data_IF_610820163694
#
_entry.id   IF_610820163694
#
_cell.length_a   1.000
_cell.length_b   1.000
_cell.length_c   1.000
_cell.angle_alpha   90.00
_cell.angle_beta   90.00
_cell.angle_gamma   90.00
#
_symmetry.space_group_name_H-M   'P 1'
#
loop_
_entity.id
_entity.type
_entity.pdbx_description
1 polymer ?
#
# COMPACT_ATOMS: atom_id res chain seq x y z
N UNK A 1 -0.24 29.33 16.15
CA UNK A 1 -1.52 29.87 16.62
C UNK A 1 -2.03 28.65 17.05
N UNK A 2 -2.87 28.79 18.11
CA UNK A 2 -3.27 27.94 19.12
C UNK A 2 -4.27 27.09 18.75
N UNK A 3 -5.02 27.48 18.03
CA UNK A 3 -5.82 26.91 17.29
C UNK A 3 -6.10 28.00 15.58
N UNK A 4 -7.11 27.08 14.81
CA UNK A 4 -7.12 27.37 13.48
C UNK A 4 -8.59 28.57 13.49
N UNK A 5 -8.14 29.49 12.70
CA UNK A 5 -9.00 30.71 12.67
C UNK A 5 -10.48 30.47 12.83
N UNK A 6 -10.66 29.54 11.45
CA UNK A 6 -12.10 29.13 11.54
C UNK A 6 -13.01 28.71 12.51
N UNK A 7 -12.37 27.55 13.19
CA UNK A 7 -12.77 26.93 14.56
C UNK A 7 -12.90 27.52 15.62
N UNK A 8 -11.96 28.82 15.59
CA UNK A 8 -11.46 29.72 17.01
C UNK A 8 -13.11 30.95 16.87
N UNK A 9 -13.25 31.51 15.31
CA UNK A 9 -14.46 32.53 14.94
C UNK A 9 -15.80 31.70 15.62
N UNK A 10 -15.68 30.29 14.79
CA UNK A 10 -17.04 29.19 15.33
C UNK A 10 -17.63 29.07 16.66
N UNK A 11 -16.41 28.79 17.14
CA UNK A 11 -16.53 28.59 18.59
C UNK A 11 -17.04 29.47 19.90
N UNK A 12 -16.12 31.05 19.53
CA UNK A 12 -16.92 32.26 20.17
C UNK A 12 -17.77 33.11 19.73
N UNK A 13 -18.39 32.62 18.51
CA UNK A 13 -19.60 32.97 17.87
C UNK A 13 -21.24 32.34 18.28
N UNK A 14 -20.67 30.90 19.06
CA UNK A 14 -21.59 30.11 19.10
C UNK A 14 -21.47 29.86 20.96
N UNK A 15 -20.66 30.59 21.85
CA UNK A 15 -20.43 30.78 22.90
C UNK A 15 -19.78 29.36 23.37
N UNK A 16 -18.87 28.72 22.62
CA UNK A 16 -18.64 27.04 23.16
C UNK A 16 -17.20 27.59 24.15
N UNK A 17 -17.55 27.09 25.26
CA UNK A 17 -16.70 26.81 26.72
C UNK A 17 -15.21 26.38 25.96
N UNK A 18 -13.93 26.52 26.07
CA UNK A 18 -12.81 25.29 25.99
C UNK A 18 -11.66 25.75 25.97
N UNK A 19 -10.82 24.98 26.77
CA UNK A 19 -9.07 24.93 27.03
C UNK A 19 -8.32 24.69 26.10
N UNK A 20 -7.07 25.26 25.73
CA UNK A 20 -6.11 24.70 25.34
C UNK A 20 -4.85 24.42 25.62
N UNK A 21 -4.90 22.98 25.37
CA UNK A 21 -3.64 22.31 25.57
C UNK A 21 -2.40 22.28 24.63
N UNK A 22 -1.50 23.02 25.24
CA UNK A 22 -0.13 23.46 24.67
C UNK A 22 0.60 21.84 24.62
N UNK A 23 1.34 21.30 23.67
CA UNK A 23 2.32 20.28 23.93
C UNK A 23 3.28 21.28 22.64
N UNK A 24 4.40 20.27 22.38
CA UNK A 24 5.77 20.38 21.50
C UNK A 24 4.91 20.20 19.79
N UNK A 25 5.63 20.66 19.13
CA UNK A 25 5.10 20.65 17.69
C UNK A 25 5.32 18.96 17.03
N UNK A 26 3.88 18.55 16.48
CA UNK A 26 3.54 17.15 16.65
C UNK A 26 3.56 16.79 15.09
N UNK A 27 4.19 15.90 14.66
CA UNK A 27 4.36 15.44 13.11
C UNK A 27 3.01 14.81 12.71
N UNK A 28 1.89 14.50 13.49
CA UNK A 28 0.65 13.72 13.39
C UNK A 28 -0.38 14.23 14.53
N UNK A 29 -1.54 13.90 14.63
CA UNK A 29 -2.73 14.28 15.69
C UNK A 29 -2.56 12.69 16.23
N UNK A 30 -1.92 11.75 16.22
CA UNK A 30 -2.25 10.72 16.64
C UNK A 30 -0.91 10.49 17.91
N UNK A 31 0.01 11.10 17.42
CA UNK A 31 1.52 11.50 17.59
C UNK A 31 1.34 12.59 19.38
N UNK A 32 0.47 13.30 18.81
CA UNK A 32 -0.20 14.33 19.85
C UNK A 32 -0.76 13.83 21.24
N UNK A 33 -1.55 13.13 20.60
CA UNK A 33 -2.86 12.37 21.48
C UNK A 33 -1.73 11.08 22.70
N UNK A 34 -1.14 10.30 21.57
CA UNK A 34 -0.06 9.68 22.59
C UNK A 34 0.97 10.43 23.62
N UNK A 35 1.28 11.32 23.26
CA UNK A 35 2.29 12.63 24.04
C UNK A 35 1.97 13.06 24.87
N UNK A 36 0.61 13.54 24.87
CA UNK A 36 0.07 14.31 25.86
C UNK A 36 -0.78 13.73 27.30
N UNK A 37 -0.52 12.44 27.13
CA UNK A 37 -0.92 11.87 28.75
C UNK A 37 -2.59 11.85 28.95
N UNK A 38 -3.18 12.24 27.83
CA UNK A 38 -5.04 12.29 27.79
C UNK A 38 -4.99 10.89 27.67
N UNK A 39 -6.49 10.55 28.76
CA UNK A 39 -7.11 9.46 28.41
C UNK A 39 -7.59 8.80 26.91
N UNK A 40 -7.18 8.62 26.48
CA UNK A 40 -7.41 8.53 24.99
C UNK A 40 -9.16 8.51 24.51
N UNK A 41 -10.16 7.28 25.65
CA UNK A 41 -11.36 7.61 25.67
C UNK A 41 -11.89 8.78 25.60
N UNK A 42 -11.21 9.50 26.28
CA UNK A 42 -11.86 11.18 26.45
C UNK A 42 -11.51 12.19 24.72
N UNK A 43 -10.69 11.22 23.84
CA UNK A 43 -10.55 11.75 22.62
C UNK A 43 -11.55 11.61 21.43
N UNK A 44 -11.42 12.48 20.45
CA UNK A 44 -12.68 12.21 19.36
C UNK A 44 -11.77 12.88 18.52
N UNK A 45 -12.33 12.84 17.13
CA UNK A 45 -11.79 12.55 15.61
C UNK A 45 -12.69 12.72 14.50
N UNK A 46 -12.15 13.29 13.44
CA UNK A 46 -12.74 13.72 12.13
C UNK A 46 -12.57 12.66 10.93
N UNK A 47 -13.25 12.30 10.47
CA UNK A 47 -13.13 11.40 9.21
C UNK A 47 -14.01 11.97 8.18
N UNK A 48 -13.97 12.49 7.27
CA UNK A 48 -14.19 12.91 5.70
C UNK A 48 -14.44 11.59 4.92
N UNK A 49 -15.94 11.70 4.43
CA UNK A 49 -16.41 11.23 3.41
C UNK A 49 -17.10 12.19 2.25
N UNK A 50 -17.09 11.51 1.13
CA UNK A 50 -17.51 12.19 -0.35
C UNK A 50 -18.36 11.54 -1.36
N UNK A 51 -19.43 12.39 -1.87
CA UNK A 51 -19.56 11.53 -2.82
C UNK A 51 -20.43 12.52 -4.13
N UNK A 52 -21.07 12.39 -5.10
CA UNK A 52 -21.77 12.95 -5.83
C UNK A 52 -21.93 14.96 -5.32
N UNK A 53 -22.73 14.29 -4.29
CA UNK A 53 -23.55 15.64 -3.75
C UNK A 53 -22.56 16.63 -2.61
N UNK A 54 -21.39 15.85 -2.26
CA UNK A 54 -20.17 16.76 -1.70
C UNK A 54 -19.93 16.04 -0.54
N UNK A 55 -19.38 16.56 0.49
CA UNK A 55 -18.61 16.07 1.82
C UNK A 55 -19.30 16.06 3.09
N UNK A 56 -19.34 15.24 3.72
CA UNK A 56 -19.59 14.29 5.10
C UNK A 56 -18.53 14.08 6.06
N UNK A 57 -18.43 15.29 7.16
CA UNK A 57 -18.12 15.07 8.34
C UNK A 57 -18.44 13.71 9.42
N UNK A 58 -17.82 12.87 9.82
CA UNK A 58 -18.21 11.77 10.84
C UNK A 58 -17.48 11.77 11.68
N UNK A 59 -17.87 11.76 13.29
CA UNK A 59 -17.30 12.67 14.62
C UNK A 59 -17.34 11.51 15.04
N UNK A 60 -16.72 10.76 15.71
CA UNK A 60 -16.29 9.66 16.26
C UNK A 60 -15.47 9.65 17.44
N UNK A 61 -15.19 8.39 18.06
CA UNK A 61 -13.96 8.04 19.45
C UNK A 61 -12.90 8.55 19.11
N UNK A 62 -11.69 8.32 19.35
CA UNK A 62 -10.22 8.06 18.62
C UNK A 62 -9.97 6.23 18.48
N UNK A 63 -10.37 5.99 19.56
CA UNK A 63 -10.06 4.01 19.72
C UNK A 63 -11.41 3.68 18.75
N UNK A 64 -12.01 4.36 17.82
CA UNK A 64 -13.36 3.49 16.49
C UNK A 64 -12.82 4.00 15.23
N UNK A 65 -13.27 2.92 14.37
CA UNK A 65 -13.33 2.86 13.69
C UNK A 65 -14.44 3.91 12.91
N UNK A 66 -14.82 4.40 11.57
CA UNK A 66 -16.19 4.79 10.78
C UNK A 66 -16.38 3.95 10.09
N UNK A 67 -17.92 3.43 10.14
CA UNK A 67 -18.39 2.65 9.81
C UNK A 67 -19.56 3.00 8.61
N UNK A 68 -18.54 3.12 7.01
CA UNK A 68 -19.17 3.79 6.14
C UNK A 68 -20.53 3.23 5.68
N UNK A 69 -21.16 2.18 5.88
CA UNK A 69 -22.54 1.92 5.70
C UNK A 69 -23.23 2.57 6.44
N UNK A 70 -23.21 2.66 7.88
CA UNK A 70 -23.64 3.24 9.01
C UNK A 70 -23.81 4.77 8.41
N UNK A 71 -22.60 5.32 8.01
CA UNK A 71 -23.15 6.93 7.54
C UNK A 71 -23.80 6.67 6.71
N UNK A 72 -23.69 5.96 5.21
CA UNK A 72 -24.06 6.12 4.19
C UNK A 72 -25.83 5.79 4.43
N UNK A 73 -26.21 4.87 5.07
CA UNK A 73 -27.74 4.70 5.43
C UNK A 73 -28.22 6.01 6.72
N UNK A 74 -27.21 6.40 7.43
CA UNK A 74 -27.50 7.64 8.27
C UNK A 74 -27.80 8.62 7.30
N UNK A 75 -27.23 9.12 6.40
CA UNK A 75 -27.20 10.26 5.80
C UNK A 75 -28.34 9.95 4.15
N UNK A 76 -28.60 8.70 3.86
CA UNK A 76 -29.43 8.15 2.75
C UNK A 76 -28.19 8.90 1.53
N UNK A 77 -27.09 8.57 1.74
CA UNK A 77 -26.39 8.95 0.53
C UNK A 77 -25.62 7.43 0.33
N UNK A 78 -24.58 7.54 -1.24
CA UNK A 78 -23.55 6.42 -1.20
C UNK A 78 -22.12 7.24 -0.91
N UNK A 79 -21.60 7.17 0.03
CA UNK A 79 -20.96 7.81 0.55
C UNK A 79 -18.98 7.32 0.73
N UNK A 80 -18.10 7.59 0.65
CA UNK A 80 -16.62 6.75 0.32
C UNK A 80 -15.91 8.04 1.08
N UNK A 81 -14.40 7.31 1.63
CA UNK A 81 -13.93 7.80 2.90
C UNK A 81 -13.05 8.61 1.72
N UNK A 82 -12.67 9.67 1.93
CA UNK A 82 -11.51 10.82 1.15
C UNK A 82 -10.21 10.22 1.87
N UNK A 83 -9.01 10.33 0.82
CA UNK A 83 -7.82 9.97 1.65
C UNK A 83 -7.36 11.74 2.75
N UNK A 84 -6.27 11.33 2.92
CA UNK A 84 -5.30 12.05 3.96
C UNK A 84 -5.42 13.80 3.22
N UNK A 85 -4.88 13.47 2.02
CA UNK A 85 -4.56 14.34 1.27
C UNK A 85 -5.31 15.36 0.36
N UNK A 86 -6.93 14.48 0.80
CA UNK A 86 -8.12 15.47 0.25
C UNK A 86 -8.79 16.08 1.35
N UNK A 87 -8.62 15.64 2.26
CA UNK A 87 -9.17 15.92 3.50
C UNK A 87 -8.68 17.47 3.90
N UNK A 88 -7.26 17.18 3.83
CA UNK A 88 -6.09 18.22 4.04
C UNK A 88 -7.35 19.71 3.53
N UNK A 89 -7.21 19.57 1.94
CA UNK A 89 -7.78 20.35 0.72
C UNK A 89 -9.38 21.47 1.72
N UNK A 90 -9.75 20.21 1.90
CA UNK A 90 -10.90 21.00 2.89
C UNK A 90 -10.93 21.78 3.95
N UNK A 91 -9.52 21.93 4.84
CA UNK A 91 -9.29 22.46 5.93
C UNK A 91 -8.36 23.69 5.65
N UNK A 92 -8.44 24.20 4.92
CA UNK A 92 -7.70 25.37 4.39
C UNK A 92 -6.67 26.46 5.45
N UNK A 93 -6.89 26.29 6.79
CA UNK A 93 -6.34 27.09 7.67
C UNK A 93 -5.78 26.28 8.68
N UNK A 94 -5.65 24.79 8.72
CA UNK A 94 -5.33 24.08 9.75
C UNK A 94 -4.15 23.30 9.50
N UNK A 95 -2.83 22.49 9.77
CA UNK A 95 -2.07 21.99 9.80
C UNK A 95 -2.16 21.15 9.10
N UNK A 96 -1.79 20.28 8.07
CA UNK A 96 -1.86 18.64 7.49
C UNK A 96 -2.07 17.52 8.92
N UNK A 97 -3.14 16.70 9.12
CA UNK A 97 -3.35 15.64 9.64
C UNK A 97 -4.00 16.48 10.99
N UNK A 98 -4.38 17.52 11.06
CA UNK A 98 -4.91 18.31 12.41
C UNK A 98 -6.28 18.57 12.10
N UNK A 99 -7.30 17.45 11.95
CA UNK A 99 -8.53 18.48 11.17
C UNK A 99 -9.33 18.13 12.86
N UNK A 100 -10.11 19.53 13.22
CA UNK A 100 -10.98 20.09 13.79
C UNK A 100 -12.08 18.73 13.82
N UNK A 101 -12.93 18.27 14.64
CA UNK A 101 -13.85 17.50 14.47
C UNK A 101 -15.62 18.45 14.35
N UNK A 102 -15.39 19.64 14.35
CA UNK A 102 -16.22 20.37 13.95
C UNK A 102 -16.94 21.15 12.74
N UNK A 103 -17.41 19.99 11.85
CA UNK A 103 -17.87 20.41 10.59
C UNK A 103 -18.64 21.77 10.32
N UNK A 104 -19.04 22.23 11.27
CA UNK A 104 -19.81 23.18 11.30
C UNK A 104 -19.20 24.81 11.26
N UNK A 105 -17.68 24.43 11.25
CA UNK A 105 -17.02 25.37 11.20
C UNK A 105 -16.43 26.02 9.78
N UNK A 106 -16.72 24.32 9.09
CA UNK A 106 -16.49 24.41 7.83
C UNK A 106 -17.57 24.46 6.65
N UNK A 107 -18.43 24.62 7.02
CA UNK A 107 -19.93 24.55 6.52
C UNK A 107 -19.91 22.81 6.30
N UNK A 108 -19.27 22.22 6.40
CA UNK A 108 -19.56 20.58 6.57
C UNK A 108 -21.27 19.94 7.19
N UNK A 109 -21.58 19.06 6.42
CA UNK A 109 -22.90 18.67 7.10
C UNK A 109 -22.49 17.32 8.24
N UNK A 110 -22.54 17.36 9.61
CA UNK A 110 -22.17 16.02 10.21
C UNK A 110 -22.60 15.20 10.44
N UNK A 111 -22.21 13.99 10.58
CA UNK A 111 -22.79 13.19 11.58
C UNK A 111 -22.30 12.06 12.86
N UNK A 112 -22.91 12.85 14.20
CA UNK A 112 -21.91 12.58 14.86
C UNK A 112 -22.50 10.95 15.59
N UNK A 113 -21.44 10.49 15.91
CA UNK A 113 -21.37 8.81 16.70
C UNK A 113 -22.05 8.68 18.42
N UNK A 114 -22.99 8.70 18.42
CA UNK A 114 -23.86 8.41 19.95
C UNK A 114 -23.02 8.42 21.04
N UNK A 115 -22.36 7.48 21.27
CA UNK A 115 -21.27 7.56 22.39
C UNK A 115 -20.65 8.80 22.52
N UNK A 116 -20.10 9.60 21.35
CA UNK A 116 -19.21 11.03 21.68
C UNK A 116 -19.96 11.95 23.07
N UNK A 117 -21.62 11.90 22.40
CA UNK A 117 -22.36 13.26 23.16
C UNK A 117 -22.91 12.43 24.57
N UNK A 118 -22.19 11.35 24.75
CA UNK A 118 -22.59 10.92 26.29
C UNK A 118 -20.75 11.37 27.12
N UNK A 119 -20.10 11.94 26.67
CA UNK A 119 -19.00 11.84 26.93
C UNK A 119 -18.70 13.19 27.86
N UNK A 120 -18.15 12.98 29.18
CA UNK A 120 -18.09 14.48 29.94
C UNK A 120 -17.23 15.16 29.75
N UNK A 121 -16.11 14.95 28.99
CA UNK A 121 -15.63 15.64 28.56
C UNK A 121 -14.42 15.45 27.38
N UNK A 122 -14.24 16.26 26.32
CA UNK A 122 -13.28 15.58 24.99
C UNK A 122 -12.36 17.02 24.59
N UNK A 123 -11.61 15.77 24.27
CA UNK A 123 -9.90 16.50 23.59
C UNK A 123 -10.62 16.08 22.06
N UNK A 124 -9.47 17.27 21.02
CA UNK A 124 -9.83 17.53 19.41
C UNK A 124 -8.92 18.20 18.90
N UNK A 125 -7.94 17.95 17.79
CA UNK A 125 -7.38 18.80 17.64
C UNK A 125 -8.25 19.92 17.07
N UNK A 126 -7.04 21.14 17.40
CA UNK A 126 -7.07 22.32 17.16
C UNK A 126 -7.17 22.99 16.16
N UNK A 127 -6.70 22.34 14.85
CA UNK A 127 -6.01 23.03 13.73
C UNK A 127 -4.76 23.47 13.29
N UNK A 128 -3.90 22.89 14.62
CA UNK A 128 -2.52 23.33 14.74
C UNK A 128 -1.90 22.19 15.16
N UNK A 129 -0.59 21.62 14.71
CA UNK A 129 0.28 20.68 15.09
C UNK A 129 0.89 20.83 16.71
N UNK A 130 0.84 21.67 17.50
CA UNK A 130 0.91 22.10 18.84
C UNK A 130 0.38 22.17 19.97
N UNK A 131 -0.79 22.34 19.55
CA UNK A 131 -2.06 22.39 20.83
C UNK A 131 -3.23 21.51 20.25
N UNK A 132 -3.98 21.35 21.30
CA UNK A 132 -5.23 20.35 21.58
C UNK A 132 -6.31 21.30 22.14
N UNK A 133 -7.87 21.13 21.83
CA UNK A 133 -8.66 21.91 22.97
C UNK A 133 -9.30 20.68 23.61
N UNK A 134 -9.76 21.16 24.63
CA UNK A 134 -10.62 20.57 25.60
C UNK A 134 -11.61 21.19 25.89
N UNK A 135 -13.20 20.24 26.08
CA UNK A 135 -14.41 20.73 25.98
C UNK A 135 -14.65 19.89 26.95
N UNK A 136 -15.69 20.80 28.24
CA UNK A 136 -16.70 19.82 28.87
C UNK A 136 -17.80 19.52 27.76
N UNK A 137 -18.71 18.47 28.55
CA UNK A 137 -19.54 17.63 27.64
C UNK A 137 -21.02 18.58 27.17
N UNK A 138 -20.89 19.76 27.33
CA UNK A 138 -22.22 20.74 27.77
C UNK A 138 -21.26 21.67 26.68
N UNK A 139 -20.42 21.63 26.48
CA UNK A 139 -19.84 22.69 25.12
C UNK A 139 -19.45 21.93 23.72
N UNK A 140 -18.89 20.84 24.27
CA UNK A 140 -18.96 19.43 23.13
C UNK A 140 -20.55 19.58 22.80
N UNK A 141 -21.51 19.24 23.26
CA UNK A 141 -22.60 19.20 22.70
C UNK A 141 -23.02 20.50 21.64
N UNK A 142 -22.73 21.52 22.34
CA UNK A 142 -23.23 23.04 22.03
C UNK A 142 -22.36 23.24 21.08
N UNK A 143 -21.29 22.73 20.33
CA UNK A 143 -20.16 22.94 19.00
C UNK A 143 -20.77 22.02 18.16
N UNK A 144 -21.42 20.50 18.66
CA UNK A 144 -21.86 19.80 17.70
C UNK A 144 -23.57 19.86 17.34
N UNK A 145 -24.02 21.01 17.93
CA UNK A 145 -25.32 21.68 17.61
C UNK A 145 -26.11 21.57 16.21
N UNK A 146 -26.52 20.46 15.67
CA UNK A 146 -27.40 20.67 14.49
C UNK A 146 -26.63 19.41 13.52
N UNK A 147 -25.90 18.38 14.11
CA UNK A 147 -25.38 17.56 13.45
C UNK A 147 -26.63 16.43 13.48
N UNK A 148 -26.41 15.37 12.52
CA UNK A 148 -27.23 13.95 12.55
C UNK A 148 -26.75 13.12 13.41
N UNK A 149 -27.45 12.33 14.29
CA UNK A 149 -26.87 11.44 15.39
C UNK A 149 -27.08 9.83 14.40
N UNK A 150 -25.78 9.13 14.79
CA UNK A 150 -26.39 7.75 14.77
C UNK A 150 -25.20 6.66 15.23
N UNK A 151 -25.46 5.28 15.34
CA UNK A 151 -24.43 4.56 15.62
C UNK A 151 -23.54 4.29 14.70
N UNK A 152 -22.39 4.97 14.50
CA UNK A 152 -21.50 5.46 13.33
C UNK A 152 -19.99 4.86 13.35
N UNK A 153 -20.17 4.18 14.60
CA UNK A 153 -18.73 4.10 15.18
C UNK A 153 -18.68 2.23 15.00
N UNK A 154 -17.77 1.62 14.63
CA UNK A 154 -17.66 0.12 15.57
C UNK A 154 -16.01 0.59 16.42
N UNK A 155 -16.27 -0.25 17.47
CA UNK A 155 -15.49 -0.27 18.22
C UNK A 155 -14.03 -0.88 17.64
N UNK A 156 -12.67 0.07 17.60
CA UNK A 156 -11.89 -0.91 17.32
C UNK A 156 -11.29 -1.88 18.41
N UNK A 157 -11.41 -3.00 18.30
CA UNK A 157 -11.34 -3.54 19.47
C UNK A 157 -9.93 -4.35 19.31
N UNK A 158 -8.98 -3.27 18.63
CA UNK A 158 -7.34 -3.32 18.80
C UNK A 158 -7.00 -2.82 19.87
N UNK A 159 -8.11 -1.31 20.51
CA UNK A 159 -7.37 -0.77 21.26
C UNK A 159 -7.38 -1.16 22.96
N UNK A 160 -8.48 -2.53 23.15
CA UNK A 160 -8.52 -2.70 24.56
C UNK A 160 -8.09 -3.76 24.94
N UNK A 161 -6.81 -4.71 24.52
CA UNK A 161 -6.02 -5.24 24.52
C UNK A 161 -4.88 -4.50 25.35
N UNK A 162 -4.86 -3.75 26.28
CA UNK A 162 -3.98 -3.02 26.94
C UNK A 162 -3.53 -3.43 28.74
N UNK A 163 -4.34 -4.70 28.96
CA UNK A 163 -3.83 -4.80 30.46
C UNK A 163 -4.58 -6.72 30.18
N UNK A 164 -3.47 -7.29 29.13
CA UNK A 164 -3.79 -9.01 29.11
C UNK A 164 -3.13 -9.49 27.74
N UNK A 165 -2.16 -10.04 27.72
CA UNK A 165 -0.69 -10.28 26.99
C UNK A 165 -0.56 -9.86 25.61
N UNK A 166 0.65 -10.08 25.33
CA UNK A 166 1.63 -9.26 24.20
C UNK A 166 1.37 -10.44 23.08
N UNK A 167 0.54 -10.34 22.51
CA UNK A 167 -0.67 -11.44 21.32
C UNK A 167 -0.04 -10.92 20.24
N UNK A 168 1.02 -11.08 19.38
CA UNK A 168 1.61 -10.61 17.90
C UNK A 168 0.04 -10.51 17.22
N UNK A 169 -0.36 -9.46 16.31
CA UNK A 169 -1.82 -9.33 15.48
C UNK A 169 -1.30 -10.59 14.30
N UNK A 170 -2.56 -11.02 14.20
CA UNK A 170 -2.17 -12.39 13.41
C UNK A 170 -2.72 -11.74 11.56
N UNK A 171 -2.37 -12.59 10.51
CA UNK A 171 -2.11 -11.71 9.13
C UNK A 171 -3.49 -11.38 8.85
N UNK A 172 -4.44 -12.83 9.28
CA UNK A 172 -6.05 -12.54 8.93
C UNK A 172 -6.84 -11.54 9.74
N UNK A 173 -6.34 -10.97 10.91
CA UNK A 173 -6.82 -9.64 11.33
C UNK A 173 -5.90 -8.57 10.59
N UNK A 174 -4.86 -8.47 9.95
CA UNK A 174 -4.55 -7.71 9.89
C UNK A 174 -5.55 -7.26 7.94
N UNK A 175 -5.48 -8.34 7.65
CA UNK A 175 -6.40 -8.71 6.05
C UNK A 175 -7.76 -8.33 6.69
N UNK A 176 -8.21 -8.38 7.61
CA UNK A 176 -10.04 -7.99 7.75
C UNK A 176 -9.68 -6.23 8.09
N UNK A 177 -8.89 -5.76 8.82
CA UNK A 177 -8.57 -3.92 9.27
C UNK A 177 -8.51 -3.58 7.66
N UNK A 178 -7.62 -4.17 7.29
CA UNK A 178 -7.36 -3.42 5.47
C UNK A 178 -8.64 -3.23 4.81
N UNK A 179 -9.12 -4.51 4.54
CA UNK A 179 -10.83 -4.41 3.82
C UNK A 179 -11.39 -3.78 4.60
N UNK A 180 -11.86 -3.25 6.12
CA UNK A 180 -12.53 -2.64 6.64
C UNK A 180 -12.60 -1.54 6.58
N UNK A 181 -11.11 -0.77 6.85
CA UNK A 181 -10.76 0.27 6.91
C UNK A 181 -10.32 1.57 5.92
N UNK A 182 -10.31 0.18 4.93
CA UNK A 182 -9.65 1.09 3.94
C UNK A 182 -10.15 0.15 2.30
N UNK A 183 -10.66 0.57 1.09
CA UNK A 183 -11.06 0.43 0.36
C UNK A 183 -9.55 0.17 -0.98
N UNK A 184 -9.53 -1.54 -0.33
CA UNK A 184 -8.25 -1.88 -1.38
C UNK A 184 -8.62 -2.02 -2.80
N UNK A 185 -7.63 -1.86 -3.12
CA UNK A 185 -7.70 -1.72 -5.31
C UNK A 185 -8.27 -3.06 -5.70
N UNK A 186 -9.20 -3.01 -6.18
CA UNK A 186 -9.53 -4.45 -6.85
C UNK A 186 -8.56 -4.77 -8.20
N UNK A 187 -8.68 -5.94 -8.19
CA UNK A 187 -7.51 -6.06 -9.33
C UNK A 187 -8.79 -5.73 -10.40
N UNK A 188 -7.31 -5.15 -11.53
CA UNK A 188 -7.86 -4.37 -12.92
C UNK A 188 -8.55 -5.35 -13.44
N UNK A 189 -9.73 -5.50 -14.50
CA UNK A 189 -10.91 -6.16 -15.23
C UNK A 189 -10.09 -7.05 -16.16
N UNK A 190 -9.12 -6.31 -16.86
CA UNK A 190 -7.75 -6.42 -17.92
C UNK A 190 -6.94 -7.76 -17.26
N UNK A 191 -6.12 -7.36 -16.08
CA UNK A 191 -5.69 -8.44 -15.48
C UNK A 191 -6.24 -9.86 -15.01
N UNK A 192 -7.27 -9.80 -14.48
CA UNK A 192 -8.13 -10.63 -14.10
C UNK A 192 -8.43 -11.46 -15.27
N UNK A 193 -8.52 -10.82 -16.56
CA UNK A 193 -9.07 -11.51 -17.24
C UNK A 193 -7.72 -12.58 -17.94
N UNK A 194 -6.84 -12.01 -17.92
CA UNK A 194 -5.34 -12.50 -18.54
C UNK A 194 -5.02 -13.95 -17.12
N UNK A 195 -5.26 -13.20 -16.15
CA UNK A 195 -5.16 -14.16 -14.82
C UNK A 195 -6.21 -15.71 -15.25
N UNK A 196 -7.34 -15.22 -15.82
CA UNK A 196 -8.05 -16.85 -16.01
C UNK A 196 -7.83 -17.29 -17.63
N UNK A 197 -6.77 -16.73 -18.75
CA UNK A 197 -6.38 -17.37 -19.48
C UNK A 197 -5.52 -18.02 -18.88
N UNK A 198 -4.35 -17.71 -18.29
CA UNK A 198 -3.05 -18.52 -17.83
C UNK A 198 -3.99 -19.75 -17.00
N UNK A 199 -5.23 -19.40 -16.53
CA UNK A 199 -5.34 -21.07 -15.88
C UNK A 199 -5.97 -21.79 -16.41
N UNK A 200 -6.33 -21.30 -17.91
CA UNK A 200 -6.69 -22.35 -18.99
C UNK A 200 -5.54 -23.03 -19.93
N UNK A 201 -5.63 -24.24 -19.90
CA UNK A 201 -4.66 -24.77 -20.41
C UNK A 201 -4.91 -25.07 -22.27
N UNK A 202 -6.31 -24.56 -22.84
CA UNK A 202 -6.78 -24.76 -23.43
C UNK A 202 -6.77 -23.12 -24.25
N UNK A 203 -5.99 -22.02 -23.77
CA UNK A 203 -5.97 -21.02 -24.29
C UNK A 203 -5.05 -20.54 -25.29
N UNK A 204 -5.28 -19.75 -26.60
CA UNK A 204 -4.45 -19.64 -27.25
C UNK A 204 -3.65 -18.01 -27.66
N UNK A 205 -2.78 -18.23 -28.13
CA UNK A 205 -1.70 -17.30 -28.23
C UNK A 205 -2.82 -16.00 -28.92
N UNK A 206 -3.79 -16.40 -29.70
CA UNK A 206 -4.71 -15.28 -30.31
C UNK A 206 -5.49 -14.80 -29.14
N UNK A 207 -6.34 -15.49 -27.95
CA UNK A 207 -6.78 -15.13 -27.08
C UNK A 207 -6.24 -14.03 -26.57
N UNK A 208 -4.96 -13.90 -26.62
CA UNK A 208 -4.26 -13.41 -25.19
C UNK A 208 -3.99 -12.24 -26.13
N UNK A 209 -4.05 -12.36 -27.42
CA UNK A 209 -3.21 -11.23 -28.02
C UNK A 209 -4.43 -10.20 -28.01
N UNK A 210 -5.94 -10.89 -28.52
CA UNK A 210 -7.48 -9.70 -28.83
C UNK A 210 -7.65 -9.34 -27.25
N UNK A 211 -7.29 -9.85 -26.19
CA UNK A 211 -7.10 -9.10 -25.07
C UNK A 211 -6.28 -8.02 -25.03
N UNK A 212 -5.30 -8.02 -25.37
CA UNK A 212 -4.00 -7.08 -24.78
C UNK A 212 -4.39 -5.55 -26.13
N UNK A 213 -4.55 -6.41 -27.30
CA UNK A 213 -4.58 -5.10 -28.25
C UNK A 213 -6.19 -4.33 -28.15
N UNK A 214 -6.82 -4.69 -27.23
CA UNK A 214 -8.15 -4.05 -26.72
C UNK A 214 -7.19 -2.85 -26.26
N UNK A 215 -6.46 -2.68 -25.48
CA UNK A 215 -5.63 -1.56 -24.87
C UNK A 215 -4.48 -1.66 -25.39
N UNK A 216 -4.45 0.02 -26.37
CA UNK A 216 -3.48 0.70 -27.69
C UNK A 216 -1.89 0.71 -26.33
N UNK A 217 -2.14 0.86 -25.18
CA UNK A 217 -0.81 1.29 -24.18
C UNK A 217 -0.45 0.12 -24.00
N UNK A 218 -0.71 -0.69 -23.11
CA UNK A 218 -0.28 -2.23 -23.19
C UNK A 218 0.05 -2.97 -23.96
N UNK A 219 -0.64 -2.78 -25.38
CA UNK A 219 -0.06 -3.27 -26.98
C UNK A 219 1.09 -2.85 -27.45
N UNK A 220 1.48 -1.48 -26.86
CA UNK A 220 2.78 -1.00 -27.11
C UNK A 220 3.56 -1.35 -26.04
N UNK A 221 3.39 -1.55 -25.15
CA UNK A 221 4.22 -1.82 -24.23
C UNK A 221 5.02 -3.16 -24.12
N UNK A 222 3.81 -4.10 -24.30
CA UNK A 222 4.30 -5.44 -24.74
C UNK A 222 4.89 -5.74 -26.28
N UNK A 223 4.94 -4.92 -27.19
CA UNK A 223 5.32 -4.68 -28.29
C UNK A 223 6.87 -4.57 -28.57
N UNK A 224 6.32 -3.16 -27.10
CA UNK A 224 8.25 -2.92 -27.25
C UNK A 224 9.14 -3.67 -26.21
N UNK A 225 8.53 -4.62 -25.63
CA UNK A 225 8.98 -5.48 -24.53
C UNK A 225 9.45 -6.23 -25.36
N UNK A 226 8.70 -6.97 -26.57
CA UNK A 226 8.60 -8.31 -27.49
C UNK A 226 10.12 -7.79 -28.72
N UNK A 227 9.92 -6.64 -28.74
CA UNK A 227 11.38 -5.94 -29.77
C UNK A 227 12.49 -5.16 -28.76
N UNK A 228 12.98 -5.56 -27.08
CA UNK A 228 13.91 -5.28 -27.16
C UNK A 228 15.06 -6.45 -26.97
N UNK A 229 15.86 -5.97 -27.50
CA UNK A 229 17.36 -7.04 -27.66
C UNK A 229 17.71 -7.92 -26.72
N UNK A 230 17.00 -8.04 -25.74
CA UNK A 230 16.82 -8.81 -24.90
C UNK A 230 16.56 -10.41 -25.22
N UNK A 231 15.58 -10.46 -26.15
CA UNK A 231 14.91 -11.48 -27.07
C UNK A 231 16.54 -12.19 -28.34
N UNK A 232 17.18 -11.59 -28.75
CA UNK A 232 17.91 -11.32 -29.80
C UNK A 232 17.04 -11.91 -31.22
N UNK A 233 15.72 -11.48 -31.14
CA UNK A 233 14.90 -12.17 -32.71
C UNK A 233 15.68 -11.34 -33.90
N UNK A 234 15.90 -12.21 -34.79
CA UNK A 234 16.33 -11.15 -36.05
C UNK A 234 15.25 -11.02 -36.88
N UNK A 235 14.29 -10.75 -37.21
CA UNK A 235 13.17 -10.68 -37.41
C UNK A 235 12.04 -9.29 -36.91
N UNK A 236 11.31 -9.10 -37.99
CA UNK A 236 9.99 -7.90 -37.18
C UNK A 236 8.99 -8.30 -36.79
N UNK A 237 8.61 -7.90 -35.42
CA UNK A 237 7.18 -8.22 -34.75
C UNK A 237 7.01 -7.48 -34.86
N UNK A 238 5.69 -7.39 -35.69
CA UNK A 238 4.18 -6.85 -36.14
C UNK A 238 2.79 -6.41 -35.26
N UNK A 239 2.99 -7.59 -34.16
CA UNK A 239 1.58 -8.21 -33.59
C UNK A 239 1.91 -8.70 -32.38
N UNK A 240 0.86 -8.20 -31.36
CA UNK A 240 1.19 -9.05 -30.05
C UNK A 240 1.01 -10.26 -30.05
N UNK A 241 0.03 -10.87 -31.41
CA UNK A 241 0.16 -12.94 -31.02
C UNK A 241 1.62 -13.35 -32.20
N UNK A 242 2.67 -12.19 -33.07
CA UNK A 242 3.47 -13.01 -33.30
C UNK A 242 5.11 -12.91 -32.10
N UNK A 243 4.58 -11.63 -30.98
CA UNK A 243 5.37 -11.99 -29.72
C UNK A 243 4.89 -13.09 -29.22
N UNK A 244 4.18 -13.62 -29.10
CA UNK A 244 3.56 -14.73 -27.80
C UNK A 244 4.40 -15.65 -29.10
N UNK A 245 4.03 -15.94 -30.04
CA UNK A 245 4.02 -17.00 -31.06
C UNK A 245 5.54 -17.47 -31.31
N UNK A 246 6.52 -16.29 -31.64
CA UNK A 246 7.80 -16.27 -32.17
C UNK A 246 8.68 -16.04 -31.29
N UNK A 247 8.53 -15.36 -30.36
CA UNK A 247 9.20 -14.44 -29.16
C UNK A 247 9.38 -14.64 -28.38
N UNK A 248 8.31 -14.20 -27.51
CA UNK A 248 8.49 -14.53 -25.94
C UNK A 248 7.67 -15.46 -25.08
N UNK A 249 7.14 -16.52 -25.62
CA UNK A 249 5.70 -17.29 -24.98
C UNK A 249 4.94 -16.76 -24.49
N UNK A 250 3.96 -17.92 -24.50
CA UNK A 250 2.29 -17.19 -23.85
C UNK A 250 2.24 -16.50 -21.95
N UNK A 251 3.02 -17.44 -22.09
CA UNK A 251 3.08 -16.94 -20.11
C UNK A 251 3.79 -15.64 -19.92
N UNK A 252 5.16 -15.81 -20.72
CA UNK A 252 5.68 -14.14 -20.34
C UNK A 252 5.00 -13.09 -20.98
N UNK A 253 4.23 -13.33 -22.08
CA UNK A 253 3.39 -12.38 -22.70
C UNK A 253 2.13 -12.00 -21.19
N UNK A 254 1.31 -12.86 -21.15
CA UNK A 254 0.14 -13.13 -20.13
C UNK A 254 0.87 -12.58 -19.05
N UNK A 255 1.91 -12.71 -18.21
CA UNK A 255 2.31 -12.17 -16.87
C UNK A 255 3.14 -11.15 -16.71
N UNK A 256 3.55 -10.52 -18.20
CA UNK A 256 3.99 -8.88 -18.39
C UNK A 256 2.54 -8.06 -18.40
N UNK A 257 2.05 -8.37 -19.28
CA UNK A 257 0.23 -7.54 -19.51
C UNK A 257 -0.06 -7.66 -18.22
N UNK A 258 -0.59 -8.85 -17.21
CA UNK A 258 -0.95 -8.31 -16.31
C UNK A 258 -0.21 -8.11 -15.16
N UNK A 259 0.95 -7.85 -15.13
CA UNK A 259 1.66 -7.21 -14.28
C UNK A 259 1.45 -5.48 -14.51
N UNK A 260 1.79 -5.07 -15.71
CA UNK A 260 1.55 -3.69 -16.16
C UNK A 260 -0.09 -3.34 -15.70
N UNK A 261 -1.26 -4.23 -16.30
CA UNK A 261 -2.25 -4.01 -15.99
C UNK A 261 -2.83 -3.95 -14.55
N UNK A 262 -1.99 -4.78 -13.61
CA UNK A 262 -2.31 -4.56 -11.85
C UNK A 262 -1.86 -3.41 -11.28
N UNK A 263 -0.55 -2.78 -11.94
CA UNK A 263 0.05 -1.55 -11.32
C UNK A 263 -0.89 -0.33 -11.84
N UNK A 264 -2.22 -0.55 -12.71
CA UNK A 264 -2.87 0.92 -12.72
C UNK A 264 -3.44 1.13 -11.80
N UNK A 265 -4.01 0.11 -10.55
CA UNK A 265 -4.64 0.09 -9.80
C UNK A 265 -4.08 1.02 -8.45
N UNK A 266 -2.72 1.23 -8.46
CA UNK A 266 -2.32 2.05 -7.47
C UNK A 266 -2.15 3.45 -7.99
N UNK A 267 -1.65 4.38 -6.95
CA UNK A 267 -1.16 5.97 -7.05
C UNK A 267 -0.47 6.07 -6.30
N UNK A 268 0.87 6.18 -6.91
CA UNK A 268 2.47 6.17 -6.33
C UNK A 268 2.88 6.96 -6.81
N UNK A 269 3.92 7.57 -6.21
CA UNK A 269 5.21 8.82 -7.00
C UNK A 269 5.72 7.95 -7.86
N UNK A 270 6.21 8.62 -9.26
CA UNK A 270 7.37 8.31 -10.21
C UNK A 270 8.35 8.51 -9.30
N UNK A 271 8.99 9.11 -9.18
CA UNK A 271 10.46 9.42 -8.58
C UNK A 271 10.53 9.09 -7.25
N UNK A 272 11.92 8.53 -6.45
CA UNK A 272 12.55 8.33 -5.04
C UNK A 272 12.79 6.38 -5.52
N UNK A 273 13.46 6.12 -4.12
CA UNK A 273 14.46 5.03 -4.28
C UNK A 273 13.47 4.45 -3.98
N UNK A 274 11.94 3.87 -3.90
CA UNK A 274 11.07 2.84 -3.95
C UNK A 274 9.73 3.63 -4.96
N UNK A 275 9.62 4.91 -5.61
CA UNK A 275 8.98 5.58 -6.31
C UNK A 275 8.67 4.02 -7.61
N UNK A 276 7.83 4.45 -8.76
CA UNK A 276 7.48 3.47 -9.83
C UNK A 276 8.70 3.16 -10.64
N UNK A 277 9.40 4.40 -10.88
CA UNK A 277 10.09 4.41 -11.97
C UNK A 277 11.71 2.48 -11.05
N UNK A 278 11.85 3.02 -9.98
CA UNK A 278 12.85 1.92 -9.14
C UNK A 278 12.13 0.52 -9.16
N UNK A 279 10.81 0.71 -8.91
CA UNK A 279 9.88 -0.47 -8.43
C UNK A 279 9.91 -1.58 -9.82
N UNK A 280 9.51 -1.03 -11.10
CA UNK A 280 9.37 -1.57 -11.88
C UNK A 280 10.70 -2.05 -12.61
N UNK A 281 12.21 -1.68 -12.42
CA UNK A 281 13.69 -1.99 -12.46
C UNK A 281 13.91 -3.04 -11.58
N UNK A 282 13.17 -2.54 -10.02
CA UNK A 282 13.61 -4.10 -9.12
C UNK A 282 12.80 -5.46 -9.44
N UNK A 283 11.28 -5.65 -10.37
CA UNK A 283 10.40 -6.24 -10.12
C UNK A 283 10.74 -7.04 -11.87
N UNK A 284 11.40 -6.36 -12.59
CA UNK A 284 11.56 -6.86 -13.84
C UNK A 284 12.70 -7.74 -14.08
N UNK A 285 14.27 -7.08 -12.78
CA UNK A 285 15.11 -7.58 -12.84
C UNK A 285 14.63 -9.10 -11.97
N UNK A 286 14.33 -8.86 -11.12
CA UNK A 286 13.97 -9.98 -9.86
C UNK A 286 13.62 -10.81 -10.67
N UNK A 287 12.35 -10.92 -11.45
CA UNK A 287 11.57 -11.74 -12.65
C UNK A 287 12.24 -12.36 -13.38
N UNK A 288 13.15 -12.02 -13.99
CA UNK A 288 14.16 -12.19 -15.59
C UNK A 288 15.14 -13.28 -14.18
N UNK A 289 15.93 -13.05 -13.28
CA UNK A 289 16.69 -13.86 -12.49
C UNK A 289 15.65 -15.49 -11.78
N UNK A 290 14.63 -14.83 -11.62
CA UNK A 290 14.19 -15.85 -10.65
C UNK A 290 13.36 -17.04 -11.80
N UNK A 291 12.98 -16.38 -13.14
CA UNK A 291 13.34 -17.49 -14.22
C UNK A 291 14.57 -18.05 -14.84
N UNK A 292 15.41 -17.80 -14.49
CA UNK A 292 16.64 -18.55 -15.21
C UNK A 292 17.20 -18.91 -14.26
N UNK A 293 17.04 -18.90 -12.70
CA UNK A 293 17.23 -20.32 -11.83
C UNK A 293 15.79 -20.99 -11.92
N UNK A 294 15.02 -20.96 -11.85
CA UNK A 294 14.01 -22.05 -12.41
C UNK A 294 14.28 -22.94 -13.95
N UNK A 295 14.82 -22.29 -14.64
CA UNK A 295 15.64 -23.41 -15.61
C UNK A 295 16.40 -24.13 -14.96
N UNK A 296 17.66 -23.95 -14.00
CA UNK A 296 18.05 -24.82 -13.41
C UNK A 296 17.93 -25.63 -12.11
N UNK A 297 17.09 -25.30 -11.85
CA UNK A 297 16.15 -26.04 -11.10
C UNK A 297 14.91 -26.89 -11.22
N UNK A 298 14.57 -26.82 -12.74
CA UNK A 298 13.50 -27.53 -13.08
C UNK A 298 12.05 -27.03 -12.57
N UNK A 299 11.82 -25.62 -11.81
CA UNK A 299 10.70 -25.00 -11.73
C UNK A 299 9.98 -24.91 -12.67
N UNK A 300 8.90 -24.02 -12.29
CA UNK A 300 7.64 -23.77 -13.44
C UNK A 300 8.42 -21.82 -13.81
N UNK A 301 8.79 -21.92 -14.80
CA UNK A 301 9.23 -20.62 -15.65
C UNK A 301 8.59 -19.67 -15.44
N UNK A 302 7.58 -19.99 -15.78
CA UNK A 302 6.02 -18.61 -16.11
C UNK A 302 5.85 -18.48 -14.59
N UNK A 303 5.61 -19.04 -13.41
CA UNK A 303 5.21 -19.16 -12.55
C UNK A 303 6.49 -18.59 -11.40
N UNK A 304 7.51 -18.55 -11.94
CA UNK A 304 9.08 -18.12 -10.67
C UNK A 304 9.00 -16.47 -11.35
N UNK A 305 8.97 -16.37 -12.87
CA UNK A 305 8.93 -14.68 -12.81
C UNK A 305 8.15 -14.18 -12.82
N UNK A 306 6.28 -14.84 -12.36
CA UNK A 306 5.61 -13.98 -12.10
C UNK A 306 6.03 -13.32 -10.74
N UNK A 307 6.31 -14.73 -9.66
CA UNK A 307 6.79 -14.76 -7.92
C UNK A 307 7.50 -13.15 -7.60
N UNK A 308 8.46 -13.27 -8.95
CA UNK A 308 9.29 -12.06 -8.76
C UNK A 308 9.24 -11.00 -9.20
N UNK A 309 8.18 -10.88 -10.45
CA UNK A 309 7.32 -9.75 -10.90
C UNK A 309 6.52 -9.11 -9.83
N UNK A 310 5.73 -9.85 -8.98
CA UNK A 310 4.97 -9.44 -8.13
C UNK A 310 5.09 -9.36 -6.91
N UNK A 311 6.18 -9.54 -5.89
CA UNK A 311 6.75 -9.68 -5.11
C UNK A 311 6.45 -8.45 -3.87
N UNK A 312 7.09 -7.74 -4.58
CA UNK A 312 6.79 -6.00 -3.91
C UNK A 312 5.50 -4.87 -4.02
N UNK A 313 4.27 -5.88 -4.28
CA UNK A 313 3.47 -5.41 -4.90
C UNK A 313 2.79 -4.47 -3.25
N UNK A 314 2.58 -5.05 -2.01
CA UNK A 314 2.90 -4.72 -1.07
C UNK A 314 3.53 -2.98 -0.58
N UNK A 315 4.61 -2.44 -1.68
CA UNK A 315 4.27 -0.93 -1.48
C UNK A 315 4.29 -0.34 -2.48
N UNK A 316 3.29 -1.07 -3.69
CA UNK A 316 2.68 -0.02 -4.40
C UNK A 316 1.18 -0.11 -3.42
N UNK A 317 0.43 -0.94 -2.39
CA UNK A 317 -0.27 -0.93 -1.45
C UNK A 317 -0.39 0.06 -0.43
N UNK A 318 0.79 0.07 0.10
CA UNK A 318 1.35 1.05 0.93
C UNK A 318 1.54 2.76 0.29
N UNK A 319 2.16 2.72 -0.69
CA UNK A 319 2.16 3.99 -1.21
C UNK A 319 0.96 4.68 -1.53
N UNK A 320 -0.13 3.70 -2.13
CA UNK A 320 -1.56 4.17 -2.47
C UNK A 320 -2.53 4.61 -1.40
N UNK A 321 -2.24 3.83 -0.21
CA UNK A 321 -3.04 4.01 0.77
C UNK A 321 -2.49 4.85 1.98
N UNK A 322 -1.27 5.03 2.07
CA UNK A 322 -0.31 5.55 3.30
C UNK A 322 0.49 6.13 2.44
N UNK A 323 0.08 7.25 1.93
CA UNK A 323 1.25 8.08 1.11
C UNK A 323 2.21 9.21 1.58
N UNK A 324 1.74 9.53 2.53
CA UNK A 324 2.91 9.86 3.82
C UNK A 324 3.79 9.08 4.32
N UNK A 325 3.48 8.25 4.82
CA UNK A 325 4.48 6.89 5.19
C UNK A 325 5.06 6.57 4.58
N UNK A 326 4.57 6.75 3.25
CA UNK A 326 5.58 5.87 1.73
C UNK A 326 6.62 7.06 1.61
N UNK A 327 6.43 8.36 1.50
CA UNK A 327 7.17 9.10 0.92
C UNK A 327 8.07 9.73 2.75
N UNK A 328 7.78 8.92 3.41
CA UNK A 328 8.66 8.66 4.90
C UNK A 328 9.43 7.73 4.66
N UNK A 329 9.46 6.97 4.25
CA UNK A 329 9.94 5.44 3.85
C UNK A 329 10.81 5.42 2.64
N UNK A 330 10.60 6.69 1.45
CA UNK A 330 11.44 6.94 0.74
C UNK A 330 12.54 7.70 0.90
N UNK A 331 12.40 8.68 2.16
CA UNK A 331 13.45 9.53 2.45
C UNK A 331 14.67 8.95 3.41
N UNK A 332 13.53 7.80 4.24
CA UNK A 332 14.87 7.24 5.35
C UNK A 332 15.70 5.79 4.37
N UNK A 333 14.91 5.56 3.31
CA UNK A 333 15.66 4.86 2.51
C UNK A 333 16.62 5.51 1.53
N UNK A 334 16.36 6.70 0.99
CA UNK A 334 17.62 7.71 0.51
C UNK A 334 18.40 7.89 1.33
N UNK A 335 17.94 8.23 2.94
CA UNK A 335 19.53 8.38 4.16
C UNK A 335 20.37 7.39 4.78
N UNK A 336 19.46 6.11 4.26
CA UNK A 336 20.08 5.10 5.30
C UNK A 336 20.10 3.94 4.28
N UNK A 337 20.59 3.52 2.86
CA UNK A 337 20.73 2.72 1.81
C UNK A 337 21.29 1.52 2.70
N UNK A 338 21.79 1.24 3.42
CA UNK A 338 22.70 -0.19 4.10
C UNK A 338 21.72 -0.76 5.19
N UNK A 339 20.66 0.03 5.69
CA UNK A 339 19.71 -0.58 6.68
C UNK A 339 18.47 -1.43 5.82
N UNK A 340 18.42 -2.43 5.95
CA UNK A 340 17.03 -3.30 5.41
C UNK A 340 15.91 -2.84 5.83
N UNK A 341 14.61 -2.89 4.74
CA UNK A 341 13.78 -2.61 4.66
C UNK A 341 12.89 -2.60 5.89
N UNK A 342 12.67 -4.27 6.65
CA UNK A 342 12.41 -4.39 7.65
C UNK A 342 12.40 -3.37 8.81
N UNK A 343 13.59 -3.01 8.92
CA UNK A 343 13.88 -1.81 10.01
C UNK A 343 13.90 -0.86 9.55
N UNK A 344 13.64 -0.05 8.47
CA UNK A 344 12.96 0.97 8.03
C UNK A 344 11.87 0.88 8.24
N UNK A 345 10.75 -0.05 7.56
CA UNK A 345 9.06 0.24 7.96
C UNK A 345 9.08 -0.29 9.09
N UNK A 346 10.32 -0.73 10.05
CA UNK A 346 9.94 -0.66 11.75
C UNK A 346 9.71 0.69 12.52
N UNK A 347 10.64 1.82 11.86
CA UNK A 347 10.57 3.23 12.05
C UNK A 347 9.41 3.91 11.95
N UNK A 348 8.79 3.43 10.61
CA UNK A 348 7.76 4.19 9.98
C UNK A 348 6.91 3.82 10.49
N UNK A 349 6.06 2.46 10.51
CA UNK A 349 5.21 1.91 10.90
C UNK A 349 4.69 1.85 12.16
N UNK A 350 6.03 1.47 13.10
CA UNK A 350 6.10 1.37 14.45
C UNK A 350 5.35 1.49 15.50
N UNK A 351 4.77 3.12 14.86
CA UNK A 351 3.83 4.08 15.86
C UNK A 351 2.74 4.73 15.05
N UNK A 352 2.58 4.39 14.13
CA UNK A 352 1.43 4.78 13.45
C UNK A 352 0.03 4.01 13.09
N UNK A 353 0.03 2.57 12.67
CA UNK A 353 -0.92 1.30 13.01
C UNK A 353 -0.65 0.17 12.72
N UNK A 354 -1.16 -0.59 13.82
CA UNK A 354 -0.08 -1.78 14.29
C UNK A 354 -0.33 -3.09 13.08
N UNK A 355 -1.27 -2.53 12.16
CA UNK A 355 -1.34 -2.84 11.15
C UNK A 355 -0.17 -2.94 10.14
N UNK A 356 0.25 -1.84 10.12
CA UNK A 356 1.28 -1.55 9.21
C UNK A 356 2.34 -2.15 9.73
N UNK A 357 2.78 -2.65 10.95
CA UNK A 357 4.10 -3.24 11.89
C UNK A 357 4.66 -4.51 10.71
N UNK A 358 3.42 -4.92 10.03
CA UNK A 358 4.06 -5.81 9.69
C UNK A 358 4.39 -6.35 8.52
N UNK A 359 4.67 -4.99 7.55
CA UNK A 359 5.71 -4.73 6.54
C UNK A 359 4.57 -4.96 5.30
N UNK A 360 5.58 -4.66 4.05
CA UNK A 360 5.25 -4.90 2.58
C UNK A 360 4.78 -5.96 2.36
N UNK A 361 6.16 -6.87 2.86
CA UNK A 361 5.68 -8.39 2.36
C UNK A 361 4.09 -8.54 2.44
N UNK A 362 3.72 -9.01 4.00
CA UNK A 362 2.62 -9.44 4.53
C UNK A 362 1.63 -8.80 3.77
N UNK A 363 1.74 -7.35 3.96
CA UNK A 363 0.44 -6.63 2.97
C UNK A 363 0.54 -7.12 1.64
N UNK A 364 1.23 -7.46 0.82
CA UNK A 364 1.12 -7.94 -0.40
C UNK A 364 0.81 -8.85 -0.84
N UNK A 365 1.11 -10.04 0.02
CA UNK A 365 0.19 -11.76 0.15
C UNK A 365 -1.43 -11.36 0.02
N UNK A 366 -0.85 -10.48 1.69
CA UNK A 366 -3.03 -10.55 1.90
C UNK A 366 -3.53 -9.70 0.58
N UNK A 367 -2.71 -8.84 -0.03
CA UNK A 367 -3.39 -8.10 -1.28
C UNK A 367 -3.56 -9.31 -2.55
N UNK A 368 -2.54 -9.98 -2.66
CA UNK A 368 -2.46 -10.82 -3.48
C UNK A 368 -3.30 -12.49 -3.35
N UNK A 369 -3.65 -12.49 -2.04
CA UNK A 369 -4.63 -13.63 -1.80
C UNK A 369 -5.77 -13.36 -2.58
N UNK A 370 -5.97 -12.05 -1.94
CA UNK A 370 -7.77 -11.30 -1.95
C UNK A 370 -8.16 -11.16 -4.04
N UNK A 371 -6.90 -11.16 -4.74
CA UNK A 371 -6.74 -10.92 -5.92
C UNK A 371 -7.00 -12.48 -6.54
N UNK A 372 -7.28 -13.55 -5.41
CA UNK A 372 -6.89 -14.81 -5.55
C UNK A 372 -5.93 -15.27 -7.11
N UNK A 373 -4.64 -14.77 -6.13
CA UNK A 373 -3.45 -15.07 -7.10
C UNK A 373 -2.77 -16.57 -6.67
N UNK A 374 -1.95 -17.33 -7.36
CA UNK A 374 -1.88 -18.70 -6.95
C UNK A 374 -1.07 -18.50 -5.78
N UNK A 375 -0.88 -19.41 -5.04
CA UNK A 375 -0.27 -19.44 -3.94
C UNK A 375 1.51 -19.05 -3.45
N UNK A 376 1.83 -19.65 -4.60
CA UNK A 376 3.19 -19.12 -4.75
C UNK A 376 3.58 -18.07 -5.11
N UNK A 377 2.87 -16.76 -5.67
CA UNK A 377 3.25 -15.44 -5.69
C UNK A 377 2.48 -15.06 -4.46
N UNK A 378 1.73 -15.46 -3.85
CA UNK A 378 0.91 -15.10 -2.25
C UNK A 378 2.28 -15.36 -1.39
N UNK A 379 2.89 -16.45 -1.15
CA UNK A 379 4.05 -17.02 -0.27
C UNK A 379 5.55 -16.04 -0.70
N UNK A 380 5.69 -15.72 -2.44
CA UNK A 380 6.94 -14.97 -2.93
C UNK A 380 6.47 -13.63 -2.04
N UNK A 381 5.72 -13.00 -2.59
CA UNK A 381 5.71 -11.39 -1.90
C UNK A 381 5.07 -11.68 -0.14
N UNK A 382 4.27 -12.34 0.52
CA UNK A 382 3.92 -12.32 1.46
C UNK A 382 4.81 -13.09 2.91
N UNK A 383 6.51 -13.40 2.46
CA UNK A 383 7.65 -13.99 3.25
C UNK A 383 8.77 -14.14 2.66
N UNK A 384 9.04 -13.30 1.43
CA UNK A 384 10.35 -13.11 1.20
C UNK A 384 11.31 -12.14 2.24
N UNK A 385 10.42 -11.78 2.70
CA UNK A 385 11.29 -10.89 3.70
C UNK A 385 11.91 -11.82 5.09
N UNK A 386 11.20 -13.18 5.16
CA UNK A 386 11.65 -13.94 6.32
C UNK A 386 12.63 -14.61 6.10
N UNK A 387 13.58 -14.74 6.42
CA UNK A 387 15.10 -15.68 6.70
C UNK A 387 14.88 -17.09 7.01
N UNK A 388 14.61 -18.00 6.09
CA UNK A 388 15.05 -19.63 6.62
C UNK A 388 13.35 -20.16 6.60
N UNK A 389 13.01 -19.39 5.84
CA UNK A 389 11.12 -20.27 5.34
C UNK A 389 11.13 -21.12 4.37
N UNK A 390 11.16 -22.04 5.30
CA UNK A 390 10.89 -23.78 4.82
C UNK A 390 9.38 -23.95 4.90
N UNK A 391 8.58 -23.27 4.58
CA UNK A 391 6.89 -23.66 4.47
C UNK A 391 6.54 -24.03 2.78
N UNK A 392 5.39 -23.91 2.46
CA UNK A 392 5.04 -24.56 0.92
C UNK A 392 5.10 -23.13 0.10
N UNK A 393 5.88 -23.97 -0.99
CA UNK A 393 6.70 -23.10 -2.23
C UNK A 393 7.46 -22.50 -2.02
N UNK A 394 8.45 -22.78 -0.86
CA UNK A 394 9.46 -22.33 -0.62
C UNK A 394 10.45 -21.88 -1.74
N UNK A 395 10.58 -23.13 -2.62
CA UNK A 395 11.44 -22.83 -3.87
C UNK A 395 11.35 -21.55 -4.51
N UNK A 396 10.16 -20.82 -4.61
CA UNK A 396 10.03 -19.29 -5.55
C UNK A 396 10.36 -18.15 -4.19
N UNK A 397 10.06 -18.47 -2.81
CA UNK A 397 10.46 -17.92 -2.19
C UNK A 397 12.01 -17.48 -2.08
N UNK A 398 12.68 -18.46 -2.21
CA UNK A 398 14.07 -18.75 -1.83
C UNK A 398 14.60 -17.74 -3.62
N UNK A 399 14.05 -18.01 -4.68
CA UNK A 399 14.45 -17.80 -5.86
C UNK A 399 13.99 -16.08 -5.50
N UNK A 400 12.85 -15.37 -4.89
CA UNK A 400 13.14 -14.20 -4.88
C UNK A 400 14.09 -13.42 -3.64
N UNK A 401 14.37 -14.22 -2.83
CA UNK A 401 15.15 -14.04 -1.97
C UNK A 401 16.57 -13.90 -2.29
N UNK A 402 16.93 -15.15 -3.29
CA UNK A 402 18.00 -15.16 -3.97
C UNK A 402 18.26 -14.05 -5.22
N UNK A 403 17.43 -13.94 -5.86
CA UNK A 403 17.11 -12.40 -6.82
C UNK A 403 17.47 -11.60 -5.55
N UNK A 404 17.35 -10.58 -4.86
CA UNK A 404 17.32 -9.97 -4.15
C UNK A 404 18.54 -9.53 -3.63
N UNK A 405 19.47 -10.33 -3.05
CA UNK A 405 20.61 -10.65 -2.49
C UNK A 405 21.62 -10.41 -3.62
N UNK A 406 21.35 -11.57 -4.94
CA UNK A 406 22.33 -10.85 -5.86
C UNK A 406 21.89 -9.11 -6.48
N UNK A 407 21.28 -8.55 -6.57
CA UNK A 407 20.40 -7.63 -7.27
C UNK A 407 21.30 -6.08 -6.22
N UNK A 408 21.17 -6.63 -5.24
CA UNK A 408 21.76 -5.68 -3.75
C UNK A 408 22.85 -5.33 -3.97
N UNK A 409 24.15 -6.15 -5.08
CA UNK A 409 25.06 -5.88 -5.14
C UNK A 409 25.27 -4.85 -6.31
N UNK A 410 24.58 -5.08 -7.36
CA UNK A 410 24.43 -3.79 -8.09
C UNK A 410 23.68 -2.44 -7.72
N UNK A 411 23.23 -2.67 -6.75
CA UNK A 411 22.50 -1.28 -6.00
C UNK A 411 20.38 -0.95 -6.97
N UNK A 412 20.14 -2.75 -6.96
CA UNK A 412 18.98 -2.55 -7.39
C UNK A 412 18.43 -3.00 -6.09
N UNK A 413 16.68 -2.39 -6.34
CA UNK A 413 15.69 -3.00 -5.31
C UNK A 413 15.72 -2.35 -3.92
N UNK A 414 14.81 -2.69 -2.97
CA UNK A 414 14.06 -2.27 -1.60
C UNK A 414 14.99 -3.30 -0.89
N UNK A 415 15.18 -4.61 -0.92
CA UNK A 415 16.10 -5.19 0.86
C UNK A 415 17.64 -4.94 0.13
N UNK A 416 18.35 -4.44 1.68
CA UNK A 416 19.52 -4.94 1.95
C UNK A 416 19.87 -5.61 2.65
N UNK A 417 19.21 -6.82 2.51
CA UNK A 417 19.14 -7.52 3.56
C UNK A 417 20.81 -8.59 3.75
N UNK A 418 21.28 -8.79 5.07
CA UNK A 418 22.72 -9.65 5.17
C UNK A 418 22.76 -10.97 4.52
N UNK A 419 22.10 -11.13 3.49
CA UNK A 419 21.94 -12.26 3.31
C UNK A 419 22.86 -12.99 2.86
N UNK A 420 23.08 -14.26 2.85
CA UNK A 420 24.00 -15.24 2.53
C UNK A 420 23.49 -15.90 1.18
N UNK A 421 23.67 -15.39 0.07
CA UNK A 421 23.66 -15.87 -1.00
C UNK A 421 23.76 -16.79 -1.67
N UNK A 422 25.03 -17.61 -0.76
CA UNK A 422 25.64 -18.69 -0.78
C UNK A 422 25.08 -19.90 -0.36
N UNK A 423 24.48 -19.90 0.92
CA UNK A 423 23.54 -20.51 1.47
C UNK A 423 21.77 -20.49 0.65
N UNK A 424 21.42 -19.46 0.16
CA UNK A 424 20.12 -19.64 -0.61
C UNK A 424 20.66 -20.45 -1.71
N UNK A 425 21.55 -20.10 -2.46
CA UNK A 425 21.85 -20.88 -3.66
C UNK A 425 22.18 -22.02 -3.90
N UNK A 426 22.70 -22.39 -2.04
CA UNK A 426 22.57 -24.43 -2.02
C UNK A 426 21.42 -24.59 -1.73
N UNK A 427 20.47 -23.84 -1.17
CA UNK A 427 19.00 -24.45 -0.84
C UNK A 427 18.45 -24.96 -2.42
N UNK A 428 18.73 -24.14 -3.17
CA UNK A 428 18.02 -23.55 -4.65
C UNK A 428 19.04 -25.45 -5.42
N UNK A 429 20.09 -25.91 -4.80
CA UNK A 429 21.03 -26.66 -5.24
C UNK A 429 21.77 -26.09 -6.49
N UNK A 430 21.93 -24.78 -6.59
CA UNK A 430 22.58 -24.07 -7.26
C UNK A 430 24.03 -23.89 -6.24
N UNK A 431 24.84 -23.78 -7.10
CA UNK A 431 26.91 -23.74 -6.81
C UNK A 431 27.13 -22.55 -7.56
N UNK A 432 28.43 -22.08 -6.92
CA UNK A 432 29.08 -20.74 -6.96
C UNK A 432 28.89 -20.66 -8.65
N UNK A 433 29.35 -21.40 -9.39
CA UNK A 433 29.31 -21.17 -10.98
C UNK A 433 28.26 -20.95 -11.70
N UNK A 434 26.98 -21.34 -11.02
CA UNK A 434 25.47 -20.88 -11.60
C UNK A 434 24.99 -19.87 -11.34
N UNK A 435 25.74 -18.89 -9.93
CA UNK A 435 25.60 -18.24 -9.80
C UNK A 435 26.08 -16.93 -10.33
N UNK A 436 27.52 -17.26 -10.76
CA UNK A 436 28.20 -16.53 -11.68
C UNK A 436 27.79 -16.57 -12.80
N UNK A 437 26.97 -17.72 -13.60
CA UNK A 437 26.55 -17.61 -14.88
C UNK A 437 25.14 -16.78 -14.95
N UNK A 438 24.30 -16.86 -13.22
CA UNK A 438 23.23 -15.70 -13.37
C UNK A 438 23.81 -14.18 -13.50
N UNK A 439 24.57 -13.93 -13.08
CA UNK A 439 25.25 -12.38 -12.77
C UNK A 439 25.56 -12.24 -14.13
N UNK A 440 25.88 -12.90 -15.05
CA UNK A 440 26.81 -12.55 -16.24
C UNK A 440 25.63 -12.85 -17.22
N UNK A 441 24.47 -13.85 -17.14
CA UNK A 441 23.05 -13.26 -17.65
C UNK A 441 22.24 -12.41 -18.15
N UNK A 442 23.03 -11.99 -16.33
CA UNK A 442 21.66 -10.64 -16.43
C UNK A 442 22.32 -9.66 -16.30
N UNK A 443 23.59 -9.44 -16.55
CA UNK A 443 24.81 -8.11 -17.03
C UNK A 443 24.47 -7.86 -18.31
N UNK A 444 24.47 -8.95 -19.25
CA UNK A 444 24.09 -8.97 -20.48
C UNK A 444 23.44 -8.64 -20.94
N UNK A 445 21.33 -8.52 -20.19
CA UNK A 445 20.41 -7.74 -20.60
C UNK A 445 20.06 -6.62 -19.75
N UNK A 446 21.26 -5.98 -18.93
CA UNK A 446 20.63 -5.40 -17.94
C UNK A 446 20.12 -3.86 -18.64
N UNK A 447 20.96 -3.09 -19.76
CA UNK A 447 20.62 -2.07 -20.74
C UNK A 447 19.16 -2.29 -21.01
N UNK A 448 18.73 -3.41 -21.48
CA UNK A 448 17.32 -3.69 -22.09
C UNK A 448 16.01 -3.40 -20.62
N UNK A 449 16.40 -4.25 -19.43
CA UNK A 449 16.05 -4.60 -18.55
C UNK A 449 15.36 -2.78 -18.19
N UNK A 450 16.34 -2.11 -17.98
CA UNK A 450 16.23 -0.43 -17.66
C UNK A 450 15.92 0.21 -18.40
N UNK A 451 15.85 -0.08 -20.32
CA UNK A 451 14.94 0.95 -20.76
C UNK A 451 13.87 0.52 -20.71
N UNK A 452 13.39 -0.86 -20.87
CA UNK A 452 11.91 -1.48 -20.31
C UNK A 452 11.32 -0.76 -18.74
N UNK A 453 12.25 -0.52 -17.87
CA UNK A 453 12.04 -0.44 -16.95
C UNK A 453 10.84 1.28 -16.66
N UNK A 454 12.22 1.92 -17.52
CA UNK A 454 11.69 3.04 -17.96
C UNK A 454 10.46 3.18 -18.81
N UNK A 455 10.41 2.47 -19.87
CA UNK A 455 9.13 2.51 -20.48
C UNK A 455 7.68 2.09 -20.14
N UNK A 456 8.06 1.34 -18.67
CA UNK A 456 6.41 0.51 -18.19
C UNK A 456 6.49 1.86 -16.66
N UNK A 457 7.09 2.90 -16.26
CA UNK A 457 6.82 4.00 -15.56
C UNK A 457 6.59 5.37 -15.90
N UNK A 458 6.11 5.30 -17.72
CA UNK A 458 6.08 6.31 -18.24
C UNK A 458 4.74 6.01 -18.61
#
# INVERSE_FOLDING_TARGET
MAASAKLEVFLNRKGVVYETVLHDEMPTFDVAVSSAGIAQEDVIRATLLIDLNGVVMAVHGYHTAVDVDAVSEATGRRLQLLTARQADRMFSDCESGFHPPIGAAYDMPVVVDEPVLAMRQAYMASGASNSMLRLDGRALRLSLAGARKGRISIVDEAHDIQAGSSGEITLEEVAHRLQKLYRLPPMPALALKILRLTANPEATAKELADLIEFDPSLTAQVMRYARSALFNYPGQINSVQEAVTRVLGFDRVAHVAMGIASVRAFDVPRDGMLGMDAFWRHSLYCAHLCQQMAMLTNADKGLAYLCGLLHNFGLLLIGHLFPDEFDQLNRLREANPEQSMRALEGQVFGGSQEFLSVGHGPIGGILHRLWQLPDEVVKSAGVHQHMEYEGDHAEYVHMVQLANGLLKQKGIGDEFNPDDTEALAESLGLGPADVDRLLEITDAVAEELDDLARSLAA
#
